data_IF_112931014302
#
_entry.id   IF_112931014302
#
_cell.length_a   1.000
_cell.length_b   1.000
_cell.length_c   1.000
_cell.angle_alpha   90.00
_cell.angle_beta   90.00
_cell.angle_gamma   90.00
#
_symmetry.space_group_name_H-M   'P 1'
#
loop_
_entity.id
_entity.type
_entity.pdbx_description
1 polymer ?
#
# COMPACT_ATOMS: atom_id res chain seq x y z
N UNK A 1 -1.43 0.22 18.03
CA UNK A 1 -0.08 -0.45 17.29
C UNK A 1 1.13 0.76 17.12
N UNK A 2 2.02 0.69 16.94
CA UNK A 2 3.31 1.18 17.01
C UNK A 2 4.48 1.14 15.56
N UNK A 3 4.80 1.86 14.67
CA UNK A 3 5.13 1.77 13.61
C UNK A 3 6.69 2.08 13.83
N UNK A 4 7.50 0.68 13.92
CA UNK A 4 9.05 0.52 14.64
C UNK A 4 10.06 0.91 13.71
N UNK A 5 11.20 1.83 14.17
CA UNK A 5 12.20 1.65 13.16
C UNK A 5 12.73 0.68 12.31
N UNK A 6 13.07 0.43 11.42
CA UNK A 6 13.87 -0.57 11.30
C UNK A 6 15.26 -0.26 11.63
N UNK A 7 16.46 -1.46 12.14
CA UNK A 7 17.45 -1.81 12.29
C UNK A 7 18.69 -1.57 11.18
N UNK A 8 18.45 -2.21 9.91
CA UNK A 8 19.08 -2.11 9.22
C UNK A 8 17.69 -1.80 7.51
N UNK A 9 18.79 -1.30 6.57
CA UNK A 9 17.54 -1.12 5.10
C UNK A 9 17.07 -2.13 4.99
N UNK A 10 15.85 -2.26 4.20
CA UNK A 10 15.14 -3.16 3.48
C UNK A 10 15.29 -3.26 2.15
N UNK A 11 15.65 -4.32 1.83
CA UNK A 11 15.76 -4.51 0.22
C UNK A 11 14.03 -4.44 -0.76
N UNK A 12 13.64 -3.94 -1.51
CA UNK A 12 12.84 -3.81 -1.89
C UNK A 12 12.70 -4.84 -3.13
N UNK A 13 12.47 -6.17 -2.82
CA UNK A 13 12.41 -7.24 -4.06
C UNK A 13 10.83 -8.05 -4.10
N UNK A 14 9.59 -7.84 -2.89
CA UNK A 14 8.64 -8.53 -2.69
C UNK A 14 8.85 -9.59 -2.48
N UNK A 15 9.70 -10.25 -1.12
CA UNK A 15 9.86 -11.27 -1.03
C UNK A 15 9.26 -11.19 0.37
N UNK A 16 9.63 -10.24 1.21
CA UNK A 16 9.06 -9.95 2.59
C UNK A 16 10.40 -10.74 3.44
N UNK A 17 11.29 -11.45 2.97
CA UNK A 17 12.24 -11.90 3.65
C UNK A 17 13.41 -11.21 4.48
N UNK A 18 13.40 -10.62 4.30
CA UNK A 18 14.01 -9.18 5.14
C UNK A 18 13.94 -9.62 6.58
N UNK A 19 14.78 -9.90 7.51
CA UNK A 19 14.40 -9.58 9.49
C UNK A 19 13.91 -8.88 9.79
N UNK A 20 14.01 -7.66 9.21
CA UNK A 20 13.05 -6.40 10.03
C UNK A 20 11.84 -6.38 9.76
N UNK A 21 11.01 -7.50 8.92
CA UNK A 21 9.81 -7.49 9.08
C UNK A 21 9.01 -8.45 9.95
N UNK A 22 10.21 -9.81 10.64
CA UNK A 22 10.05 -10.41 12.11
C UNK A 22 9.77 -9.26 12.92
N UNK A 23 10.06 -8.16 13.04
CA UNK A 23 10.43 -6.98 13.99
C UNK A 23 8.53 -5.77 13.99
N UNK A 24 8.22 -6.18 12.72
CA UNK A 24 7.17 -4.88 12.63
C UNK A 24 5.94 -5.66 13.30
N UNK A 25 5.33 -4.78 13.84
CA UNK A 25 3.93 -4.72 14.14
C UNK A 25 3.08 -5.47 13.23
N UNK A 26 2.19 -6.40 12.82
CA UNK A 26 0.65 -6.87 12.04
C UNK A 26 -0.24 -5.28 12.48
N UNK A 27 -0.54 -5.25 10.97
CA UNK A 27 -2.02 -4.66 11.34
C UNK A 27 -2.89 -4.93 10.84
N UNK A 28 -4.05 -5.00 11.99
CA UNK A 28 -5.28 -5.78 11.85
C UNK A 28 -5.78 -5.17 10.70
N UNK A 29 -6.52 -6.47 9.90
CA UNK A 29 -7.58 -6.27 8.74
C UNK A 29 -8.97 -6.25 9.23
N UNK A 30 -10.06 -5.62 8.71
CA UNK A 30 -11.36 -5.64 9.19
C UNK A 30 -11.97 -5.04 8.18
N UNK A 31 -13.15 -5.63 7.70
CA UNK A 31 -14.42 -5.17 6.55
C UNK A 31 -14.32 -3.75 7.18
N UNK A 32 -14.34 -2.45 6.32
CA UNK A 32 -14.30 -1.49 5.97
C UNK A 32 -15.91 -0.64 6.65
N UNK A 33 -16.80 -1.66 5.96
CA UNK A 33 -18.06 -0.92 6.33
C UNK A 33 -19.08 -2.20 7.10
N UNK A 34 -18.36 -2.98 7.99
CA UNK A 34 -18.76 -3.41 9.16
C UNK A 34 -17.90 -2.82 11.01
N UNK A 35 -19.13 -3.01 11.54
CA UNK A 35 -18.57 -2.69 12.69
C UNK A 35 -17.70 -3.83 13.07
N UNK A 36 -16.66 -3.44 13.98
CA UNK A 36 -15.13 -4.28 14.53
C UNK A 36 -15.83 -5.76 14.89
N UNK A 37 -15.19 -6.44 14.61
CA UNK A 37 -15.37 -7.95 15.40
C UNK A 37 -16.70 -8.53 14.42
N UNK A 38 -17.90 -7.84 13.80
CA UNK A 38 -18.79 -8.73 13.42
C UNK A 38 -18.99 -9.43 12.21
N UNK A 39 -17.84 -9.31 11.02
CA UNK A 39 -17.03 -10.07 10.50
C UNK A 39 -15.83 -10.54 10.00
N UNK A 40 -15.30 -11.24 9.89
CA UNK A 40 -13.65 -11.31 9.37
C UNK A 40 -13.52 -11.33 7.80
N UNK A 41 -13.15 -10.43 6.97
CA UNK A 41 -12.62 -10.62 5.98
C UNK A 41 -12.23 -12.30 5.21
N UNK A 42 -12.68 -12.20 4.30
CA UNK A 42 -13.10 -13.91 3.60
C UNK A 42 -11.67 -14.63 3.25
N UNK A 43 -10.51 -13.75 3.05
CA UNK A 43 -9.13 -13.78 2.79
C UNK A 43 -8.55 -13.31 3.77
N UNK A 44 -7.18 -13.96 4.07
CA UNK A 44 -6.74 -13.22 5.24
C UNK A 44 -5.45 -12.26 4.28
N UNK A 45 -5.09 -10.93 4.90
CA UNK A 45 -4.25 -9.75 4.59
C UNK A 45 -3.57 -9.62 5.73
N UNK A 46 -2.13 -9.69 5.53
CA UNK A 46 -1.29 -9.06 6.41
C UNK A 46 -0.19 -7.96 5.88
N UNK A 47 -0.38 -7.38 6.47
CA UNK A 47 0.13 -5.75 6.58
C UNK A 47 1.20 -5.69 7.78
N UNK A 48 2.48 -4.93 7.28
CA UNK A 48 3.52 -4.31 8.44
C UNK A 48 4.04 -2.82 7.94
N UNK A 49 3.96 -2.41 8.75
CA UNK A 49 5.19 -0.99 8.70
C UNK A 49 6.21 -0.51 9.54
N UNK A 50 7.17 -0.20 8.97
CA UNK A 50 8.29 0.07 9.40
C UNK A 50 9.32 1.43 8.61
N UNK A 51 10.26 2.25 9.36
CA UNK A 51 10.67 3.31 8.98
C UNK A 51 12.16 3.35 9.16
N UNK A 52 12.72 4.33 8.40
CA UNK A 52 13.95 5.20 8.82
C UNK A 52 14.04 6.16 8.92
N UNK A 53 15.23 6.82 8.62
CA UNK A 53 16.01 8.26 8.34
C UNK A 53 15.33 8.90 7.34
N UNK A 54 15.07 7.93 6.15
CA UNK A 54 14.89 8.32 5.19
C UNK A 54 13.75 7.67 4.36
N UNK A 55 12.78 6.28 4.76
CA UNK A 55 11.98 5.88 4.33
C UNK A 55 10.81 5.42 5.44
N UNK A 56 9.62 5.57 4.69
CA UNK A 56 8.75 4.70 5.62
C UNK A 56 8.26 3.53 4.96
N UNK A 57 8.41 2.48 5.27
CA UNK A 57 8.70 0.95 4.52
C UNK A 57 7.05 0.30 4.73
N UNK A 58 7.13 -0.24 3.85
CA UNK A 58 5.49 -0.92 4.34
C UNK A 58 5.42 -2.55 3.10
N UNK A 59 4.78 -3.39 3.57
CA UNK A 59 4.69 -4.70 3.14
C UNK A 59 3.17 -4.95 3.54
N UNK A 60 2.98 -5.83 2.13
CA UNK A 60 1.64 -6.60 2.89
C UNK A 60 1.66 -8.09 1.86
N UNK A 61 1.10 -8.86 2.77
CA UNK A 61 0.60 -10.46 1.80
C UNK A 61 -0.85 -10.49 2.41
N UNK A 62 -1.70 -10.90 0.95
CA UNK A 62 -2.63 -10.88 0.49
C UNK A 62 -2.84 -12.12 0.07
N UNK A 63 -3.75 -13.18 0.44
CA UNK A 63 -3.97 -14.47 0.36
C UNK A 63 -5.35 -14.23 -0.70
N UNK A 64 -5.25 -14.29 -2.15
CA UNK A 64 -6.35 -14.44 -3.31
C UNK A 64 -6.17 -15.57 -4.25
N UNK A 65 -7.50 -16.26 -4.28
CA UNK A 65 -7.46 -17.42 -5.25
C UNK A 65 -7.48 -16.83 -6.59
N UNK A 66 -7.85 -15.81 -7.43
CA UNK A 66 -7.52 -15.35 -8.71
C UNK A 66 -7.31 -13.76 -9.10
N UNK A 67 -5.77 -13.61 -9.14
CA UNK A 67 -5.12 -12.74 -8.63
C UNK A 67 -5.65 -12.19 -10.08
N UNK A 68 -5.98 -10.91 -10.10
CA UNK A 68 -6.84 -10.02 -11.50
C UNK A 68 -5.69 -8.57 -11.15
N UNK A 69 -4.82 -8.12 -12.27
CA UNK A 69 -4.83 -6.37 -12.27
C UNK A 69 -4.55 -6.56 -14.14
N UNK A 70 -5.31 -5.96 -14.52
CA UNK A 70 -5.19 -5.61 -16.38
C UNK A 70 -4.82 -3.84 -16.36
N UNK A 71 -5.05 -3.55 -15.27
CA UNK A 71 -4.67 -1.91 -15.69
C UNK A 71 -2.80 -1.76 -14.96
N UNK A 72 -2.43 -1.31 -16.17
CA UNK A 72 -0.74 -1.39 -16.26
C UNK A 72 -0.38 -0.10 -16.20
N UNK A 73 -0.59 0.85 -16.33
CA UNK A 73 -0.43 2.38 -16.42
C UNK A 73 -0.53 3.19 -15.08
N UNK A 74 0.97 4.04 -14.83
CA UNK A 74 0.90 5.04 -13.68
C UNK A 74 -0.71 5.92 -13.91
N UNK A 75 -0.77 5.71 -12.36
CA UNK A 75 -2.33 6.84 -12.05
C UNK A 75 -3.28 6.20 -12.69
N UNK A 76 -3.44 4.98 -13.12
CA UNK A 76 -4.78 4.47 -13.38
C UNK A 76 -5.95 3.89 -12.70
N UNK A 77 -6.96 3.32 -12.73
CA UNK A 77 -7.82 3.06 -11.84
C UNK A 77 -7.90 2.02 -11.00
N UNK A 78 -6.40 1.87 -10.92
CA UNK A 78 -5.90 0.33 -9.88
C UNK A 78 -7.30 -0.08 -8.72
N UNK A 79 -8.03 0.56 -8.49
CA UNK A 79 -9.41 0.38 -7.77
C UNK A 79 -10.24 -0.35 -8.45
N UNK A 80 -10.37 -0.57 -9.27
CA UNK A 80 -10.99 -1.67 -10.32
C UNK A 80 -10.40 -3.17 -10.60
N UNK A 81 -9.23 -3.28 -10.18
CA UNK A 81 -8.34 -4.41 -9.93
C UNK A 81 -8.43 -5.25 -8.83
N UNK A 82 -7.54 -6.25 -8.39
CA UNK A 82 -6.92 -6.18 -7.13
C UNK A 82 -5.80 -5.20 -6.33
N UNK A 83 -5.80 -4.68 -5.41
CA UNK A 83 -5.05 -3.38 -5.45
C UNK A 83 -4.91 -3.51 -3.64
N UNK A 84 -3.55 -3.16 -2.89
CA UNK A 84 -3.57 -2.94 -2.24
C UNK A 84 -3.37 -0.90 -1.78
N UNK A 85 -3.94 -0.87 -0.90
CA UNK A 85 -3.71 0.88 -0.93
C UNK A 85 -3.64 1.48 0.69
N UNK A 86 -2.52 2.27 0.74
CA UNK A 86 -2.22 3.30 1.73
C UNK A 86 -2.82 5.03 2.10
N UNK A 87 -3.44 5.37 3.10
CA UNK A 87 -4.23 6.21 2.96
C UNK A 87 -3.24 7.09 4.30
N UNK A 88 -2.57 7.85 4.56
CA UNK A 88 -1.75 8.44 5.35
C UNK A 88 -2.59 9.89 5.60
N UNK A 89 -2.42 10.38 7.03
CA UNK A 89 -2.75 11.62 7.21
C UNK A 89 -1.76 11.93 8.34
N UNK A 90 -0.70 12.74 7.60
CA UNK A 90 0.97 13.14 8.85
C UNK A 90 0.32 13.36 9.64
N UNK A 91 -0.09 14.95 9.92
CA UNK A 91 -0.48 16.36 10.85
C UNK A 91 -1.76 16.49 11.17
N UNK A 92 -1.94 16.25 12.80
CA UNK A 92 -3.60 16.38 12.82
C UNK A 92 -4.22 17.75 12.75
N UNK A 93 -2.86 18.78 12.57
CA UNK A 93 -3.58 20.40 12.08
C UNK A 93 -3.72 20.41 10.65
N UNK A 94 -3.06 19.92 9.71
CA UNK A 94 -3.26 19.87 8.55
C UNK A 94 -4.70 18.87 7.77
N UNK A 95 -5.40 19.51 7.03
CA UNK A 95 -6.31 18.94 6.65
C UNK A 95 -5.88 17.63 5.66
N UNK A 96 -4.86 17.87 4.56
CA UNK A 96 -4.25 17.01 3.80
C UNK A 96 -4.13 15.67 3.94
N UNK A 97 -4.26 15.16 3.12
CA UNK A 97 -3.96 13.41 3.23
C UNK A 97 -3.78 13.04 1.99
N UNK A 98 -3.06 11.55 1.94
CA UNK A 98 -2.26 10.96 0.85
C UNK A 98 -2.77 9.66 0.26
N UNK A 99 -2.82 9.34 -0.93
CA UNK A 99 -3.19 8.00 -1.30
C UNK A 99 -1.83 7.47 -1.90
N UNK A 100 -1.57 6.05 -1.59
CA UNK A 100 -0.78 5.38 -2.48
C UNK A 100 -1.25 4.08 -2.98
N UNK A 101 -1.68 3.36 -4.07
CA UNK A 101 -2.38 1.95 -4.27
C UNK A 101 -0.94 1.34 -5.12
N UNK A 102 -1.00 -0.03 -4.69
CA UNK A 102 -0.69 -0.71 -5.79
C UNK A 102 -1.33 -1.82 -6.32
N UNK A 103 -1.23 -2.08 -7.18
CA UNK A 103 -2.09 -3.56 -7.84
C UNK A 103 -0.76 -4.72 -8.12
N UNK A 104 -1.42 -6.25 -8.05
CA UNK A 104 -0.82 -6.71 -8.31
C UNK A 104 0.13 -7.02 -9.68
N UNK A 105 0.17 -6.18 -10.23
CA UNK A 105 0.73 -6.20 -11.71
C UNK A 105 1.92 -4.66 -11.56
N UNK A 106 1.75 -4.81 -10.21
CA UNK A 106 2.81 -3.27 -9.71
C UNK A 106 2.51 -2.24 -10.36
N UNK A 107 1.52 -1.77 -11.20
CA UNK A 107 1.47 -0.54 -11.50
C UNK A 107 0.81 0.54 -9.74
N UNK A 108 1.22 1.56 -10.09
CA UNK A 108 1.22 2.54 -8.86
C UNK A 108 0.04 3.76 -9.34
N UNK A 109 -0.60 3.84 -8.30
CA UNK A 109 -1.22 5.14 -8.05
C UNK A 109 -0.56 6.26 -7.20
N UNK A 110 -0.77 7.33 -6.99
CA UNK A 110 0.09 8.47 -5.74
C UNK A 110 -0.52 9.48 -6.11
N UNK A 111 -1.06 9.60 -4.82
CA UNK A 111 -2.01 11.08 -4.88
C UNK A 111 -1.86 11.92 -3.49
N UNK A 112 -1.85 13.36 -3.71
CA UNK A 112 -2.38 14.10 -2.26
C UNK A 112 -3.30 14.76 -2.57
N UNK A 113 -4.66 14.70 -1.52
CA UNK A 113 -5.76 15.33 -1.62
C UNK A 113 -5.68 16.80 -0.68
N UNK A 114 -5.27 18.01 -0.58
CA UNK A 114 -5.51 18.99 0.06
C UNK A 114 -6.64 19.54 0.81
N UNK A 115 -7.94 18.70 1.24
CA UNK A 115 -8.98 18.47 1.85
C UNK A 115 -10.09 17.86 1.67
N UNK A 116 -11.07 17.51 2.15
CA UNK A 116 -12.22 16.90 1.86
C UNK A 116 -12.62 18.15 1.21
N UNK A 117 -13.77 17.41 -0.56
CA UNK A 117 -13.87 18.33 -1.27
C UNK A 117 -13.68 19.12 -2.21
N UNK A 118 -11.87 19.21 -2.13
CA UNK A 118 -11.12 19.54 -3.21
C UNK A 118 -11.09 19.07 -4.56
N UNK A 119 -11.73 17.65 -4.51
CA UNK A 119 -11.81 16.88 -5.76
C UNK A 119 -11.39 15.51 -5.44
N UNK A 120 -11.15 15.14 -6.48
CA UNK A 120 -10.11 13.52 -6.27
C UNK A 120 -9.62 12.92 -7.19
N UNK A 121 -9.28 11.84 -8.02
CA UNK A 121 -8.25 11.11 -8.92
C UNK A 121 -8.03 11.93 -9.83
N UNK A 122 -9.12 12.49 -10.73
CA UNK A 122 -9.60 13.34 -11.51
C UNK A 122 -8.61 14.78 -11.43
N UNK A 123 -8.89 15.16 -10.62
CA UNK A 123 -8.20 16.60 -10.15
C UNK A 123 -6.82 16.12 -9.48
N UNK A 124 -6.64 15.52 -8.61
CA UNK A 124 -5.45 15.49 -8.12
C UNK A 124 -3.89 14.39 -8.09
N UNK A 125 -4.52 13.51 -9.34
CA UNK A 125 -3.73 12.52 -9.67
C UNK A 125 -2.75 13.37 -10.75
N UNK A 126 -1.70 13.27 -10.87
CA UNK A 126 -0.68 13.55 -11.33
C UNK A 126 -0.26 15.22 -11.22
N UNK A 127 -0.89 15.71 -10.40
CA UNK A 127 -0.56 16.92 -9.68
C UNK A 127 1.27 17.27 -8.93
N UNK A 128 1.78 15.72 -8.74
CA UNK A 128 2.61 15.90 -8.27
C UNK A 128 3.39 14.55 -8.28
N UNK A 129 4.93 14.98 -8.41
CA UNK A 129 5.66 14.12 -8.72
C UNK A 129 5.78 13.35 -6.89
N UNK A 130 5.48 12.21 -6.85
CA UNK A 130 5.84 10.66 -5.81
C UNK A 130 6.92 9.74 -6.57
N UNK A 131 7.75 9.40 -5.56
CA UNK A 131 9.09 8.53 -5.47
C UNK A 131 8.84 7.51 -4.75
N UNK A 132 7.61 6.88 -4.54
CA UNK A 132 7.28 5.42 -3.80
C UNK A 132 8.20 4.16 -5.12
N UNK A 133 9.05 3.56 -4.34
CA UNK A 133 9.44 2.20 -4.94
C UNK A 133 8.86 1.27 -4.53
N UNK A 134 8.16 0.36 -4.85
CA UNK A 134 7.68 -0.60 -4.87
C UNK A 134 7.83 -2.32 -6.01
N UNK A 135 7.69 -2.97 -5.16
CA UNK A 135 7.94 -4.72 -5.86
C UNK A 135 6.77 -5.78 -5.49
N UNK A 136 6.34 -6.33 -6.57
CA UNK A 136 5.36 -7.82 -6.30
C UNK A 136 5.74 -8.59 -6.38
N UNK A 137 5.30 -9.67 -6.34
CA UNK A 137 5.36 -11.01 -6.18
C UNK A 137 3.89 -11.75 -6.21
N UNK A 138 3.35 -12.70 -7.09
CA UNK A 138 2.44 -13.00 -7.46
C UNK A 138 2.54 -14.79 -7.00
N UNK A 139 2.05 -15.46 -6.51
CA UNK A 139 2.13 -16.98 -5.96
C UNK A 139 1.40 -17.57 -6.59
N UNK A 140 1.61 -17.64 -7.95
CA UNK A 140 0.51 -18.34 -8.85
C UNK A 140 0.84 -17.50 -10.58
N UNK A 141 -0.49 -17.42 -11.12
CA UNK A 141 -0.37 -16.91 -12.46
C UNK A 141 -1.26 -15.26 -12.44
N UNK A 142 -0.76 -14.63 -12.72
CA UNK A 142 -1.51 -13.17 -13.08
C UNK A 142 -2.61 -13.48 -14.51
N UNK A 143 -3.67 -12.87 -13.84
CA UNK A 143 -5.07 -12.88 -14.76
C UNK A 143 -5.43 -13.97 -15.55
N UNK A 144 -4.71 -14.93 -14.82
CA UNK A 144 -5.41 -16.48 -15.33
C UNK A 144 -6.52 -17.28 -14.52
N UNK A 145 -8.34 -16.43 -14.80
CA UNK A 145 -9.10 -17.04 -14.32
C UNK A 145 -9.18 -18.56 -14.19
N UNK A 146 -8.95 -19.09 -14.90
CA UNK A 146 -8.94 -20.73 -15.45
C UNK A 146 -7.98 -21.44 -14.22
N UNK A 147 -7.01 -21.32 -13.24
CA UNK A 147 -6.59 -21.18 -12.03
C UNK A 147 -7.06 -20.97 -10.90
N UNK A 148 -5.64 -21.78 -10.30
CA UNK A 148 -6.12 -21.02 -8.62
C UNK A 148 -4.94 -20.37 -8.02
N UNK A 149 -4.71 -19.22 -7.41
CA UNK A 149 -3.88 -18.21 -7.13
C UNK A 149 -3.53 -18.83 -5.82
N UNK A 150 -2.49 -18.33 -4.41
CA UNK A 150 -2.15 -18.46 -3.53
C UNK A 150 -2.48 -17.01 -2.71
N UNK A 151 -1.84 -16.15 -3.88
CA UNK A 151 -2.18 -14.86 -3.62
C UNK A 151 -1.48 -13.76 -3.91
N UNK A 152 -0.77 -12.96 -3.48
CA UNK A 152 0.47 -11.99 -3.86
C UNK A 152 0.87 -11.21 -3.04
N UNK A 153 2.11 -10.56 -3.29
CA UNK A 153 2.50 -9.92 -1.89
C UNK A 153 3.41 -8.49 -2.78
N UNK A 154 2.78 -7.47 -1.47
CA UNK A 154 3.99 -6.27 -2.14
C UNK A 154 4.87 -5.50 -1.17
N UNK A 155 5.88 -5.00 -1.19
CA UNK A 155 6.57 -4.62 -0.58
C UNK A 155 7.34 -2.92 -1.28
N UNK A 156 7.21 -1.89 -0.37
CA UNK A 156 7.73 -1.05 -1.04
C UNK A 156 8.19 0.04 -0.01
N UNK A 157 8.71 1.47 -0.18
CA UNK A 157 9.48 2.35 0.66
C UNK A 157 8.80 3.75 -0.11
N UNK A 158 8.74 4.60 0.89
CA UNK A 158 8.07 6.04 0.44
C UNK A 158 9.02 6.85 1.19
N UNK A 159 9.61 7.79 0.50
CA UNK A 159 10.48 8.72 1.19
C UNK A 159 9.94 9.82 1.51
N UNK A 160 10.37 10.33 2.87
CA UNK A 160 9.95 11.07 4.00
C UNK A 160 9.74 12.25 2.97
N UNK A 161 10.50 12.86 1.98
CA UNK A 161 10.05 13.93 1.31
C UNK A 161 8.92 14.24 0.39
N UNK A 162 7.99 13.19 0.21
CA UNK A 162 6.65 12.79 -0.54
C UNK A 162 5.79 13.23 0.86
N UNK A 163 6.21 13.25 1.56
CA UNK A 163 4.94 14.11 2.85
C UNK A 163 4.99 15.17 3.39
N UNK A 164 6.10 15.94 2.53
CA UNK A 164 6.56 17.74 2.95
C UNK A 164 5.37 18.36 2.90
N UNK A 165 3.96 18.72 2.38
CA UNK A 165 2.94 19.15 2.22
C UNK A 165 2.44 19.14 3.89
N UNK A 166 2.44 18.05 4.35
CA UNK A 166 2.03 18.06 5.69
C UNK A 166 2.85 17.89 7.05
N UNK A 167 4.20 17.75 6.39
CA UNK A 167 5.40 17.91 7.41
C UNK A 167 5.60 16.47 8.08
N UNK A 168 5.30 15.62 6.97
CA UNK A 168 5.66 13.96 8.12
C UNK A 168 6.70 13.44 8.00
N UNK A 169 7.33 13.16 9.13
CA UNK A 169 8.84 12.38 9.45
C UNK A 169 8.44 11.53 10.61
#
# INVERSE_FOLDING_TARGET
MECRRAAAPIQIDGRLDDAEWAHAQKIPFQMAWMPEGQRKPPTQTTARLLWDDNYLYFSAEMQDSDVFANVTEQDGPLWTNDVFELFFKPSKEKQGYYEFEINAANAKFDMFMPSRGSGGANRHARERDFHIESKVVVHGTLNDWSDKDKGWTVEGRIPWSDFAPTGGR
#
